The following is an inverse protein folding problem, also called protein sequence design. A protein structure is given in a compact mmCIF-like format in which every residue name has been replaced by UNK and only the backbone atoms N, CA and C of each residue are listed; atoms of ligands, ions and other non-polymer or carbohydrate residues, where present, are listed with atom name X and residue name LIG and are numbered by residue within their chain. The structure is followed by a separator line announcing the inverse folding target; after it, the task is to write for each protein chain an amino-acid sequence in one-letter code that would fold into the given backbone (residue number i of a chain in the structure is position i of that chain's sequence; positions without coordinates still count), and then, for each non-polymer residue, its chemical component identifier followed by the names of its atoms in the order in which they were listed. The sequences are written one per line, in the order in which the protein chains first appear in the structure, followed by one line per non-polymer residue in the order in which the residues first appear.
data_IF_918883587426
#
_entry.id   IF_918883587426
#
_cell.length_a   1.000
_cell.length_b   1.000
_cell.length_c   1.000
_cell.angle_alpha   90.00
_cell.angle_beta   90.00
_cell.angle_gamma   90.00
#
_symmetry.space_group_name_H-M   'P 1'
#
loop_
_entity.id
_entity.type
_entity.pdbx_description
1 polymer ?
#
# COMPACT_ATOMS: atom_id res chain seq x y z
N UNK A 1 -3.07 -3.36 10.88
CA UNK A 1 -2.22 -2.38 9.69
C UNK A 1 -2.34 -0.90 10.12
N UNK A 2 -1.67 0.07 10.25
CA UNK A 2 -1.95 1.05 10.70
C UNK A 2 -1.24 2.34 9.85
N UNK A 3 -2.41 3.70 9.53
CA UNK A 3 -1.93 4.97 8.76
C UNK A 3 -0.99 5.48 9.39
N UNK A 4 0.20 6.27 9.03
CA UNK A 4 0.79 7.36 9.61
C UNK A 4 0.98 8.00 8.50
N UNK A 5 1.35 9.59 9.05
CA UNK A 5 1.91 10.80 7.98
C UNK A 5 3.32 10.98 8.55
N UNK A 6 4.16 11.30 7.63
CA UNK A 6 5.55 12.04 7.52
C UNK A 6 5.02 13.16 7.10
N UNK A 7 5.59 14.21 7.92
CA UNK A 7 5.75 15.39 6.96
C UNK A 7 6.96 15.72 6.29
N UNK A 8 7.07 16.39 5.06
CA UNK A 8 8.39 16.96 3.94
C UNK A 8 8.43 18.21 4.14
N UNK A 9 9.81 18.70 5.38
CA UNK A 9 9.82 20.33 4.99
C UNK A 9 9.71 21.11 4.14
N UNK A 10 9.36 20.83 2.69
CA UNK A 10 9.41 21.60 1.39
C UNK A 10 7.95 22.39 1.31
N UNK A 11 7.24 21.90 1.41
CA UNK A 11 5.65 23.09 1.25
C UNK A 11 5.54 22.49 -0.57
N UNK A 12 4.38 22.28 -1.08
CA UNK A 12 4.09 22.72 -2.41
C UNK A 12 3.15 23.50 -2.95
N UNK A 13 2.54 24.05 -4.13
CA UNK A 13 2.27 24.68 -4.73
C UNK A 13 0.58 24.12 -5.47
N UNK A 14 0.11 23.50 -4.98
CA UNK A 14 -1.05 22.71 -4.65
C UNK A 14 -2.00 23.09 -6.12
N UNK A 15 -2.97 24.36 -6.32
CA UNK A 15 -3.33 24.61 -7.30
C UNK A 15 -2.86 24.85 -8.41
N UNK A 16 -1.61 25.41 -8.60
CA UNK A 16 -0.96 25.31 -9.84
C UNK A 16 -0.52 23.95 -10.62
N UNK A 17 -0.45 23.03 -9.65
CA UNK A 17 0.37 21.30 -10.20
C UNK A 17 -1.10 20.96 -10.44
N UNK A 18 -2.47 21.03 -9.84
CA UNK A 18 -3.94 20.36 -10.30
C UNK A 18 -3.86 21.12 -11.67
N UNK A 19 -4.23 22.31 -11.83
CA UNK A 19 -4.22 23.28 -12.96
C UNK A 19 -3.58 22.38 -14.64
N UNK A 20 -1.98 22.42 -13.96
CA UNK A 20 -1.06 22.08 -15.39
C UNK A 20 -1.24 20.55 -15.56
N UNK A 21 -1.64 19.60 -14.49
CA UNK A 21 -1.98 18.05 -14.69
C UNK A 21 -3.42 18.16 -15.71
N UNK A 22 -4.43 18.62 -14.97
CA UNK A 22 -6.00 19.08 -15.79
C UNK A 22 -5.87 19.59 -17.25
N UNK A 23 -4.42 20.40 -17.52
CA UNK A 23 -4.46 20.86 -18.74
C UNK A 23 -3.47 20.04 -19.74
N UNK A 24 -2.59 19.45 -18.94
CA UNK A 24 -1.91 18.38 -19.89
C UNK A 24 -3.19 16.99 -20.58
N UNK A 25 -3.69 16.88 -19.08
CA UNK A 25 -4.81 15.70 -19.80
C UNK A 25 -5.90 16.01 -20.76
N UNK A 26 -6.26 17.69 -20.93
CA UNK A 26 -7.19 18.08 -22.13
C UNK A 26 -6.27 17.63 -23.65
N UNK A 27 -5.04 18.16 -23.43
CA UNK A 27 -4.16 18.21 -24.32
C UNK A 27 -3.78 16.55 -24.97
N UNK A 28 -4.08 15.70 -23.82
CA UNK A 28 -3.41 14.42 -24.68
C UNK A 28 -4.43 13.35 -24.16
N UNK A 29 -5.65 13.13 -24.61
CA UNK A 29 -6.89 12.84 -24.13
C UNK A 29 -6.79 11.53 -23.93
N UNK A 30 -6.40 10.98 -25.23
CA UNK A 30 -6.00 9.15 -25.41
C UNK A 30 -5.30 8.12 -24.80
N UNK A 31 -3.86 9.44 -24.79
CA UNK A 31 -3.20 8.74 -23.66
C UNK A 31 -3.63 8.66 -21.76
N UNK A 32 -3.60 10.07 -21.60
CA UNK A 32 -4.20 10.54 -20.41
C UNK A 32 -5.17 9.42 -19.79
N UNK A 33 -6.72 9.28 -20.70
CA UNK A 33 -7.56 8.44 -20.91
C UNK A 33 -7.12 6.88 -20.37
N UNK A 34 -6.29 6.31 -20.78
CA UNK A 34 -5.59 5.29 -20.67
C UNK A 34 -5.06 4.70 -19.11
N UNK A 35 -4.14 5.77 -19.18
CA UNK A 35 -3.48 6.02 -17.66
C UNK A 35 -4.57 6.56 -16.36
N UNK A 36 -5.56 6.93 -16.09
CA UNK A 36 -6.49 7.12 -15.47
C UNK A 36 -7.16 5.79 -15.57
N UNK A 37 -7.91 5.04 -16.17
CA UNK A 37 -8.25 4.07 -16.58
C UNK A 37 -7.34 3.07 -15.89
N UNK A 38 -6.31 2.72 -15.63
CA UNK A 38 -5.57 1.81 -15.12
C UNK A 38 -5.55 2.32 -13.68
N UNK A 39 -5.22 3.85 -13.60
CA UNK A 39 -5.16 3.59 -11.94
C UNK A 39 -6.68 3.17 -11.17
N UNK A 40 -7.43 3.86 -11.89
CA UNK A 40 -9.03 3.71 -10.82
C UNK A 40 -8.96 2.00 -10.76
N UNK A 41 -8.59 1.55 -12.13
CA UNK A 41 -8.70 -0.08 -12.00
C UNK A 41 -7.77 -0.61 -10.70
N UNK A 42 -6.91 -0.29 -11.05
CA UNK A 42 -5.48 -0.46 -9.81
C UNK A 42 -6.06 0.05 -8.31
N UNK A 43 -6.69 1.21 -7.92
CA UNK A 43 -7.51 1.25 -6.81
C UNK A 43 -8.40 0.86 -6.13
N UNK A 44 -9.53 0.62 -7.48
CA UNK A 44 -10.82 -0.63 -7.46
C UNK A 44 -9.95 -2.13 -6.56
N UNK A 45 -9.20 -2.89 -6.97
CA UNK A 45 -8.33 -3.69 -6.46
C UNK A 45 -7.53 -3.65 -5.39
N UNK A 46 -6.75 -2.84 -4.92
CA UNK A 46 -6.59 -2.23 -3.58
C UNK A 46 -7.75 -1.96 -2.83
N UNK A 47 -8.70 -1.62 -3.24
CA UNK A 47 -10.22 -1.72 -2.24
C UNK A 47 -10.82 -2.46 -1.69
N UNK A 48 -11.11 -3.69 -2.59
CA UNK A 48 -11.52 -4.71 -3.13
C UNK A 48 -10.64 -5.64 -1.75
N UNK A 49 -9.17 -5.77 -2.29
CA UNK A 49 -8.49 -6.59 -1.07
C UNK A 49 -8.16 -6.14 0.52
N UNK A 50 -8.40 -4.62 0.57
CA UNK A 50 -8.62 -4.24 1.55
C UNK A 50 -9.69 -4.46 2.82
N UNK A 51 -10.80 -4.09 1.88
CA UNK A 51 -11.86 -5.11 2.44
C UNK A 51 -12.19 -7.07 2.88
N UNK A 52 -11.44 -7.45 2.05
CA UNK A 52 -11.19 -9.13 1.64
C UNK A 52 -10.18 -9.23 3.37
N UNK A 53 -9.41 -8.50 3.41
CA UNK A 53 -8.66 -8.60 4.50
C UNK A 53 -8.79 -8.10 5.85
N UNK A 54 -10.06 -7.29 6.51
CA UNK A 54 -11.25 -6.44 6.99
C UNK A 54 -12.12 -8.15 7.35
N UNK A 55 -12.06 -8.72 6.50
CA UNK A 55 -13.32 -9.25 7.07
C UNK A 55 -12.69 -11.11 7.42
N UNK A 56 -11.53 -11.24 6.52
CA UNK A 56 -10.96 -12.56 7.30
C UNK A 56 -10.72 -12.18 8.92
N UNK A 57 -10.22 -10.78 8.80
CA UNK A 57 -9.81 -10.51 10.50
C UNK A 57 -11.05 -10.59 11.30
N UNK A 58 -12.03 -10.44 10.94
CA UNK A 58 -13.07 -10.56 11.74
C UNK A 58 -13.53 -11.94 12.16
N UNK A 59 -13.47 -12.52 10.55
CA UNK A 59 -13.82 -14.09 11.23
C UNK A 59 -12.73 -15.24 11.83
N UNK A 60 -11.43 -14.28 11.65
CA UNK A 60 -10.80 -14.97 12.30
C UNK A 60 -10.38 -14.97 14.07
N UNK A 61 -10.86 -13.18 14.18
CA UNK A 61 -11.51 -12.74 15.79
C UNK A 61 -12.97 -13.77 15.94
N UNK A 62 -13.51 -14.23 15.49
CA UNK A 62 -14.68 -14.66 15.74
C UNK A 62 -14.36 -16.34 16.17
N UNK A 63 -13.41 -17.22 15.32
CA UNK A 63 -13.03 -18.21 15.42
C UNK A 63 -12.45 -18.58 16.53
N UNK A 64 -11.14 -17.82 17.28
CA UNK A 64 -10.70 -17.89 18.06
C UNK A 64 -11.49 -17.61 19.56
N UNK A 65 -12.52 -16.56 19.71
CA UNK A 65 -13.18 -16.71 20.48
C UNK A 65 -14.29 -17.76 20.96
N UNK A 66 -14.90 -18.20 20.13
CA UNK A 66 -15.42 -19.56 19.58
C UNK A 66 -15.04 -21.26 20.29
N UNK A 67 -13.59 -21.24 19.79
CA UNK A 67 -12.37 -21.92 20.15
C UNK A 67 -12.09 -21.99 21.41
N UNK A 68 -11.72 -20.73 22.43
CA UNK A 68 -11.79 -20.17 23.40
C UNK A 68 -12.66 -20.71 24.49
N UNK A 69 -14.05 -21.14 23.77
CA UNK A 69 -14.99 -21.36 24.90
C UNK A 69 -15.16 -23.26 24.93
N UNK A 70 -14.70 -23.69 24.15
CA UNK A 70 -14.49 -25.00 24.10
C UNK A 70 -13.38 -25.62 24.07
N UNK A 71 -12.51 -25.64 25.63
CA UNK A 71 -11.33 -26.44 25.90
C UNK A 71 -11.74 -27.56 26.93
N UNK A 72 -12.05 -28.67 26.68
CA UNK A 72 -12.24 -29.80 27.78
C UNK A 72 -10.36 -29.88 28.20
N UNK A 73 -10.78 -30.33 29.80
CA UNK A 73 -9.12 -30.82 29.86
C UNK A 73 -8.91 -32.15 29.66
N UNK A 74 -8.25 -32.54 28.57
CA UNK A 74 -7.49 -33.53 28.76
C UNK A 74 -6.13 -33.87 28.27
N UNK A 75 -5.38 -35.16 28.59
CA UNK A 75 -3.99 -35.26 28.76
C UNK A 75 -3.45 -35.87 27.39
N UNK A 76 -2.20 -35.44 26.84
CA UNK A 76 -1.55 -36.68 26.63
C UNK A 76 -1.92 -37.88 25.41
N UNK A 77 -1.08 -37.54 24.51
CA UNK A 77 -0.14 -38.78 24.24
C UNK A 77 0.45 -38.50 22.30
N UNK A 78 1.39 -38.73 22.50
CA UNK A 78 2.91 -39.07 20.76
C UNK A 78 2.08 -40.06 20.53
N UNK A 79 2.32 -40.69 18.36
CA UNK A 79 3.68 -41.01 17.96
C UNK A 79 3.23 -41.10 16.75
N UNK A 80 4.39 -40.41 15.68
CA UNK A 80 5.13 -41.47 14.72
C UNK A 80 4.05 -41.59 13.03
N UNK A 81 4.77 -41.02 12.67
CA UNK A 81 4.93 -41.55 11.30
C UNK A 81 4.40 -42.10 10.19
N UNK A 82 4.07 -41.95 8.67
CA UNK A 82 4.89 -42.55 7.53
C UNK A 82 4.39 -42.23 6.37
N UNK A 83 5.89 -42.11 5.60
CA UNK A 83 5.88 -41.24 4.31
C UNK A 83 5.03 -42.16 3.19
N UNK A 84 4.62 -42.22 2.13
CA UNK A 84 4.60 -42.63 0.67
C UNK A 84 4.00 -41.60 -0.44
N UNK A 85 5.00 -41.60 -1.06
CA UNK A 85 4.65 -40.87 -2.43
C UNK A 85 4.32 -41.62 -3.67
N UNK A 86 4.02 -41.01 -4.63
CA UNK A 86 3.52 -41.75 -5.75
C UNK A 86 3.34 -40.49 -7.14
N UNK A 87 4.42 -40.48 -8.36
CA UNK A 87 5.07 -40.16 -9.33
C UNK A 87 3.67 -40.38 -10.15
N UNK A 88 3.74 -39.66 -11.09
CA UNK A 88 3.36 -39.75 -12.59
C UNK A 88 2.74 -38.57 -13.34
N UNK A 89 3.29 -38.14 -14.65
CA UNK A 89 3.09 -37.77 -15.92
C UNK A 89 1.88 -36.90 -16.38
N UNK A 90 2.62 -35.51 -16.46
CA UNK A 90 2.26 -34.50 -17.57
C UNK A 90 1.18 -35.05 -19.10
N UNK A 91 -0.05 -34.04 -18.87
CA UNK A 91 -0.89 -33.86 -20.21
C UNK A 91 -0.45 -32.49 -20.42
N UNK A 92 -0.29 -31.92 -21.62
CA UNK A 92 -0.78 -29.92 -22.22
C UNK A 92 -1.76 -29.93 -21.86
N UNK A 93 -2.77 -28.75 -21.35
CA UNK A 93 -3.62 -28.03 -21.83
C UNK A 93 -3.14 -26.37 -21.83
N UNK A 94 -3.45 -25.47 -22.18
CA UNK A 94 -3.49 -24.09 -22.63
C UNK A 94 -5.01 -23.44 -22.38
N UNK A 95 -5.30 -23.16 -21.52
CA UNK A 95 -5.71 -21.82 -21.62
C UNK A 95 -6.03 -20.94 -20.24
N UNK A 96 -6.42 -19.53 -19.59
CA UNK A 96 -6.62 -19.00 -18.71
C UNK A 96 -5.86 -18.79 -17.36
N UNK A 97 -4.94 -17.72 -17.17
CA UNK A 97 -4.15 -17.84 -16.52
C UNK A 97 -5.41 -16.51 -15.28
N UNK A 98 -5.81 -17.33 -14.63
CA UNK A 98 -6.58 -16.93 -12.95
C UNK A 98 -5.30 -17.32 -12.46
N UNK A 99 -4.68 -16.40 -11.39
CA UNK A 99 -3.67 -16.87 -10.95
C UNK A 99 -4.66 -17.44 -9.46
N UNK A 100 -4.60 -18.42 -9.65
CA UNK A 100 -5.01 -19.93 -7.92
C UNK A 100 -4.23 -18.81 -7.23
N UNK A 101 -4.54 -18.82 -6.11
CA UNK A 101 -4.17 -18.08 -4.36
C UNK A 101 -3.65 -19.79 -4.34
N UNK A 102 -2.66 -20.41 -4.28
CA UNK A 102 -2.16 -21.90 -3.27
C UNK A 102 -2.29 -21.09 -1.42
N UNK A 103 -3.23 -21.65 -1.34
CA UNK A 103 -4.08 -21.94 0.06
C UNK A 103 -2.70 -22.94 0.49
N UNK A 104 -1.11 -22.35 0.91
CA UNK A 104 -0.80 -22.94 1.95
C UNK A 104 -0.38 -21.73 3.45
N UNK A 105 -1.29 -22.25 4.21
CA UNK A 105 -1.03 -22.00 5.24
C UNK A 105 0.31 -22.29 6.01
N UNK A 106 1.01 -20.95 6.02
CA UNK A 106 2.50 -21.01 6.52
C UNK A 106 1.86 -19.24 7.16
N UNK A 107 2.09 -18.92 8.69
CA UNK A 107 2.24 -17.83 9.22
C UNK A 107 3.22 -17.05 9.53
N UNK A 108 3.73 -16.95 8.07
CA UNK A 108 4.64 -15.39 7.83
C UNK A 108 3.70 -14.25 7.67
N UNK A 109 3.83 -13.43 8.52
CA UNK A 109 3.34 -11.90 8.75
C UNK A 109 4.25 -11.01 7.98
N UNK A 110 4.85 -11.68 6.76
CA UNK A 110 5.91 -11.17 5.49
C UNK A 110 4.84 -11.23 4.56
N UNK A 111 3.89 -12.31 4.47
CA UNK A 111 3.13 -12.92 2.84
C UNK A 111 1.95 -12.28 3.38
N UNK A 112 1.15 -12.13 4.72
CA UNK A 112 -0.19 -11.10 4.58
C UNK A 112 -0.67 -10.08 3.79
N UNK A 113 0.46 -9.26 3.83
CA UNK A 113 0.22 -7.72 3.21
C UNK A 113 0.82 -7.45 1.90
N UNK A 114 1.31 -8.80 0.68
CA UNK A 114 1.96 -8.61 0.02
C UNK A 114 1.12 -8.36 -1.50
N UNK A 115 -0.16 -8.65 -1.40
CA UNK A 115 -1.40 -7.96 -2.39
C UNK A 115 -1.29 -6.60 -2.59
N UNK A 116 -1.23 -5.72 -0.79
CA UNK A 116 -1.24 -4.85 -0.80
C UNK A 116 -0.55 -3.49 -0.99
N UNK A 117 1.16 -4.33 -0.79
CA UNK A 117 2.33 -3.26 -1.36
C UNK A 117 2.71 -3.34 -2.80
N UNK A 118 2.22 -4.50 -3.55
CA UNK A 118 2.00 -4.64 -4.99
C UNK A 118 1.15 -3.47 -5.63
N UNK A 119 -0.06 -3.67 -5.25
CA UNK A 119 -0.77 -2.34 -5.71
C UNK A 119 -0.61 -1.00 -5.34
N UNK A 120 -0.30 -0.81 -4.03
CA UNK A 120 0.48 0.21 -3.53
C UNK A 120 1.40 1.14 -4.78
N UNK A 121 2.58 -0.15 -4.81
CA UNK A 121 3.74 -0.09 -5.33
C UNK A 121 2.65 0.22 -7.36
N UNK A 122 2.32 -0.28 -7.38
CA UNK A 122 1.55 -0.23 -9.15
C UNK A 122 1.07 1.74 -8.85
N UNK A 123 0.06 1.78 -7.92
CA UNK A 123 -0.45 3.36 -7.99
C UNK A 123 0.65 4.63 -8.22
N UNK A 124 1.95 3.87 -7.32
CA UNK A 124 3.31 4.50 -7.30
C UNK A 124 3.67 4.90 -8.95
N UNK A 125 4.00 3.61 -9.66
CA UNK A 125 4.06 4.14 -10.78
C UNK A 125 3.30 4.38 -11.74
N UNK A 126 2.13 4.21 -11.75
CA UNK A 126 1.49 4.78 -12.77
C UNK A 126 1.27 6.82 -12.23
N UNK A 127 1.55 6.89 -11.12
CA UNK A 127 1.61 8.71 -10.60
C UNK A 127 2.57 9.14 -11.20
N UNK A 128 4.08 8.36 -11.27
CA UNK A 128 5.41 8.44 -11.97
C UNK A 128 5.27 8.77 -13.32
N UNK A 129 4.96 7.46 -13.82
CA UNK A 129 4.20 7.92 -15.09
C UNK A 129 3.13 9.50 -15.82
N UNK A 130 2.55 9.46 -14.68
CA UNK A 130 1.74 10.88 -15.09
C UNK A 130 2.65 11.79 -14.82
N UNK A 131 3.16 11.90 -13.72
CA UNK A 131 4.62 12.72 -13.41
C UNK A 131 5.46 13.41 -14.69
N UNK A 132 5.69 12.11 -15.37
CA UNK A 132 6.96 12.03 -16.68
C UNK A 132 6.14 12.88 -17.75
N UNK A 133 4.99 12.49 -17.88
CA UNK A 133 4.20 13.03 -19.18
C UNK A 133 3.43 14.55 -18.96
N UNK A 134 3.01 15.14 -17.77
CA UNK A 134 2.63 16.08 -17.25
C UNK A 134 3.52 17.43 -16.77
N UNK A 135 4.80 16.66 -16.49
CA UNK A 135 6.06 17.84 -16.21
C UNK A 135 5.32 18.11 -14.87
N UNK A 136 4.22 17.78 -14.16
CA UNK A 136 4.06 18.19 -12.82
C UNK A 136 5.13 17.19 -11.74
N UNK A 137 5.22 17.68 -10.66
CA UNK A 137 6.05 16.81 -9.93
C UNK A 137 4.89 16.07 -8.68
N UNK A 138 4.09 14.88 -9.18
CA UNK A 138 3.01 14.61 -8.86
C UNK A 138 4.34 13.47 -7.39
N UNK A 139 4.86 12.59 -8.03
CA UNK A 139 5.57 11.61 -7.39
C UNK A 139 6.88 12.56 -8.04
N UNK A 140 7.71 13.17 -7.37
CA UNK A 140 9.06 14.10 -7.74
C UNK A 140 10.13 12.83 -7.14
N UNK A 141 11.35 12.54 -8.16
CA UNK A 141 12.49 11.72 -8.09
C UNK A 141 12.94 11.24 -6.21
N UNK A 142 12.98 12.73 -5.48
CA UNK A 142 13.38 12.31 -4.06
C UNK A 142 12.85 11.81 -3.00
N UNK A 143 10.90 11.96 -3.28
CA UNK A 143 9.92 11.42 -2.56
C UNK A 143 9.61 9.83 -3.36
N UNK A 144 10.54 9.59 -4.71
CA UNK A 144 10.10 8.53 -5.38
C UNK A 144 11.38 7.20 -4.04
N UNK A 145 12.96 7.92 -3.84
CA UNK A 145 13.52 7.45 -3.06
C UNK A 145 13.21 7.39 -1.59
N UNK A 146 12.61 8.72 -0.90
CA UNK A 146 12.41 7.96 0.32
C UNK A 146 11.31 6.75 0.63
N UNK A 147 10.19 6.68 -0.22
CA UNK A 147 9.45 5.71 -0.42
C UNK A 147 9.85 4.62 -0.48
N UNK A 148 10.39 4.45 -1.37
CA UNK A 148 10.99 3.05 -1.52
C UNK A 148 12.21 2.45 -0.66
N UNK A 149 13.34 3.58 -0.14
CA UNK A 149 14.17 3.55 0.94
C UNK A 149 13.24 3.10 2.09
N UNK A 150 12.12 3.73 2.43
CA UNK A 150 11.38 3.52 3.54
C UNK A 150 10.62 1.85 3.51
N UNK A 151 10.21 1.36 2.42
CA UNK A 151 9.79 0.50 2.23
C UNK A 151 10.41 -0.89 1.94
N UNK A 152 11.62 -0.68 1.62
CA UNK A 152 12.84 -1.35 1.29
C UNK A 152 13.53 -2.36 3.02
N UNK A 153 13.77 -0.75 3.57
CA UNK A 153 14.55 -0.89 5.13
C UNK A 153 13.63 -1.12 5.86
N UNK A 154 12.76 0.05 6.21
CA UNK A 154 11.82 -0.23 7.27
C UNK A 154 10.95 -1.44 7.42
N UNK A 155 12.00 -2.91 8.26
CA UNK A 155 10.87 -3.68 8.69
C UNK A 155 9.48 -3.53 9.27
N UNK A 156 7.84 -4.06 8.67
CA UNK A 156 6.62 -3.54 9.21
C UNK A 156 6.08 -2.39 8.29
N UNK A 157 6.99 -1.48 7.26
CA UNK A 157 6.25 -0.77 6.22
C UNK A 157 5.75 -1.77 5.41
N UNK A 158 4.32 -1.41 4.74
CA UNK A 158 3.45 -2.11 3.77
C UNK A 158 3.95 -1.33 2.35
N UNK A 159 3.90 0.02 2.31
CA UNK A 159 3.83 0.45 1.37
C UNK A 159 4.13 2.13 1.60
N UNK A 160 3.63 3.05 1.09
CA UNK A 160 3.74 4.33 0.85
C UNK A 160 3.29 4.86 -0.34
N UNK A 161 2.34 6.08 -0.04
CA UNK A 161 2.45 7.12 -1.44
C UNK A 161 2.88 8.93 -1.09
N UNK A 162 3.23 9.73 -2.17
CA UNK A 162 2.53 11.06 -1.90
C UNK A 162 1.40 11.86 -1.46
N UNK A 163 0.38 11.62 -0.32
CA UNK A 163 -0.65 12.27 -0.85
C UNK A 163 -1.30 13.80 -1.68
N UNK A 164 -2.28 13.52 -1.44
CA UNK A 164 -2.55 14.94 -2.23
C UNK A 164 -2.10 14.94 -4.30
N UNK A 165 -2.20 16.43 -3.93
CA UNK A 165 -1.43 16.96 -5.34
C UNK A 165 -0.07 16.35 -5.46
N UNK A 166 0.45 15.91 -4.72
CA UNK A 166 1.50 15.36 -4.97
C UNK A 166 2.72 16.10 -4.43
N UNK A 167 3.99 16.41 -4.97
CA UNK A 167 4.95 17.26 -4.45
C UNK A 167 5.73 16.77 -3.05
N UNK A 168 6.26 18.10 -2.49
CA UNK A 168 7.34 17.94 -1.34
C UNK A 168 6.73 18.14 -0.19
N UNK A 169 5.00 18.19 0.46
CA UNK A 169 4.73 18.21 1.15
C UNK A 169 4.63 17.20 2.31
N UNK A 170 4.31 16.04 1.96
CA UNK A 170 4.12 14.73 2.70
C UNK A 170 4.23 13.55 1.96
N UNK A 171 4.46 12.52 2.85
CA UNK A 171 3.87 10.89 2.60
C UNK A 171 3.22 10.40 3.76
N UNK A 172 2.42 9.69 2.79
CA UNK A 172 1.65 8.60 3.78
C UNK A 172 1.71 6.83 3.88
N UNK A 173 2.41 6.07 4.80
CA UNK A 173 2.68 5.35 4.58
C UNK A 173 1.40 4.19 5.59
N UNK A 174 1.22 3.27 5.16
CA UNK A 174 0.72 1.61 5.42
C UNK A 174 1.92 0.90 6.06
N UNK A 175 2.03 0.52 7.40
CA UNK A 175 2.63 -0.19 8.74
C UNK A 175 1.59 -0.89 9.09
N UNK A 176 2.81 -2.11 9.76
CA UNK A 176 2.04 -3.27 10.84
C UNK A 176 1.57 -1.95 11.75
N UNK A 177 0.45 -2.52 12.55
CA UNK A 177 0.05 -2.06 13.65
C UNK A 177 0.85 -2.71 15.10
N UNK A 178 2.12 -2.25 14.95
CA UNK A 178 2.75 -2.73 16.09
C UNK A 178 4.06 -1.26 16.65
N UNK A 179 3.76 -0.58 17.72
CA UNK A 179 4.67 -0.03 18.34
C UNK A 179 6.48 0.15 17.70
N UNK A 180 6.36 -1.60 17.41
CA UNK A 180 8.21 -1.64 17.35
C UNK A 180 8.37 -0.63 15.82
N UNK A 181 7.36 -0.58 14.92
CA UNK A 181 7.59 -0.49 13.26
C UNK A 181 7.57 1.35 13.59
N UNK A 182 6.72 1.78 14.33
CA UNK A 182 6.54 3.25 14.97
C UNK A 182 8.31 3.88 15.37
N UNK A 183 8.98 3.18 16.09
CA UNK A 183 10.16 3.18 16.38
C UNK A 183 11.32 2.87 15.24
N UNK A 184 11.04 2.11 14.85
CA UNK A 184 12.69 1.37 13.57
C UNK A 184 11.96 2.73 12.48
N UNK A 185 10.58 3.69 12.10
CA UNK A 185 10.26 4.61 11.23
C UNK A 185 11.08 5.71 11.89
N UNK A 186 10.94 5.76 13.43
CA UNK A 186 11.09 7.54 13.69
C UNK A 186 12.79 7.07 13.57
N UNK A 187 13.27 6.26 13.97
CA UNK A 187 14.49 5.78 13.74
C UNK A 187 15.33 6.72 12.50
N UNK A 188 14.90 5.72 11.27
CA UNK A 188 15.25 5.88 9.68
C UNK A 188 14.82 7.47 9.50
N UNK A 189 13.97 8.06 9.96
CA UNK A 189 13.50 9.52 9.59
C UNK A 189 14.74 10.69 9.78
N UNK A 190 14.89 9.90 11.41
CA UNK A 190 16.36 11.03 11.79
C UNK A 190 17.51 11.25 10.71
N UNK A 191 18.16 9.85 10.19
CA UNK A 191 19.04 10.05 9.51
C UNK A 191 19.08 9.99 8.46
N UNK A 192 17.54 9.86 7.52
CA UNK A 192 17.43 10.55 6.51
C UNK A 192 17.92 11.44 5.83
N UNK A 193 18.56 10.93 4.23
CA UNK A 193 19.54 12.01 3.56
C UNK A 193 19.29 11.31 2.40
N UNK A 194 18.57 12.34 1.27
CA UNK A 194 17.86 11.98 0.20
C UNK A 194 19.77 11.81 -0.68
N UNK A 195 19.47 10.87 -1.62
CA UNK A 195 20.96 10.84 -2.81
C UNK A 195 21.15 10.93 -3.69
N UNK A 196 19.72 11.71 -4.07
CA UNK A 196 19.36 11.66 -5.71
C UNK A 196 19.08 13.26 -6.02
N UNK A 197 19.53 13.58 -7.01
CA UNK A 197 18.90 14.77 -7.32
C UNK A 197 17.13 14.90 -7.69
N UNK A 198 16.81 16.34 -7.85
CA UNK A 198 15.32 16.05 -7.97
C UNK A 198 15.40 16.43 -9.68
N UNK A 199 14.11 16.07 -9.95
CA UNK A 199 13.92 16.48 -11.68
C UNK A 199 12.61 17.66 -11.70
N UNK A 200 12.65 18.64 -10.37
CA UNK A 200 12.23 20.24 -10.35
C UNK A 200 12.73 20.46 -9.45
N UNK A 201 14.28 20.14 -9.14
CA UNK A 201 15.16 21.15 -8.04
C UNK A 201 14.65 21.18 -6.81
N UNK A 202 13.74 20.39 -6.26
CA UNK A 202 12.95 20.52 -5.30
C UNK A 202 14.14 19.73 -3.70
N UNK A 203 14.15 18.89 -2.50
CA UNK A 203 14.94 18.72 -2.15
C UNK A 203 14.00 18.22 -0.62
N UNK A 204 14.44 17.33 -0.24
CA UNK A 204 14.07 16.97 1.30
C UNK A 204 15.11 16.70 2.35
N UNK A 205 14.87 18.51 2.70
CA UNK A 205 16.15 18.48 4.31
C UNK A 205 15.47 18.34 5.36
N UNK A 206 14.27 17.78 5.34
CA UNK A 206 13.83 16.77 6.76
C UNK A 206 12.17 15.96 6.65
N UNK A 207 12.42 15.49 7.05
CA UNK A 207 10.91 14.37 7.46
C UNK A 207 11.11 14.25 8.79
N UNK A 208 9.62 14.56 9.31
CA UNK A 208 9.13 14.16 10.50
C UNK A 208 8.10 13.54 10.78
N UNK A 209 8.04 12.14 11.32
CA UNK A 209 6.74 11.19 11.60
C UNK A 209 5.87 12.42 12.16
N UNK A 210 4.62 12.67 12.05
CA UNK A 210 3.22 13.55 12.49
C UNK A 210 2.65 12.96 13.69
N UNK A 211 2.48 12.85 14.59
CA UNK A 211 2.53 12.69 15.82
C UNK A 211 0.38 13.13 16.05
N UNK A 212 0.11 12.79 14.69
CA UNK A 212 -1.70 12.27 14.23
C UNK A 212 -1.98 10.86 14.68
N UNK A 213 -2.87 10.65 15.53
CA UNK A 213 -3.46 9.30 15.22
C UNK A 213 -4.58 9.39 14.60
N UNK A 214 -4.89 8.18 14.07
CA UNK A 214 -6.06 7.63 13.42
C UNK A 214 -6.64 7.56 14.35
N UNK A 215 -8.26 7.43 13.77
CA UNK A 215 -9.57 7.15 14.36
C UNK A 215 -9.67 6.30 14.69
N UNK A 216 -10.25 5.41 15.99
CA UNK A 216 -10.80 3.76 16.61
C UNK A 216 -11.58 3.23 15.23
N UNK A 217 -12.09 3.69 14.62
CA UNK A 217 -12.99 3.26 13.49
C UNK A 217 -12.41 2.23 12.56
N UNK A 218 -10.47 2.66 12.25
CA UNK A 218 -10.61 1.55 11.10
C UNK A 218 -10.27 2.20 9.80
N UNK A 219 -10.78 0.63 9.19
CA UNK A 219 -11.46 1.65 7.83
C UNK A 219 -12.73 1.50 7.62
N UNK A 220 -13.56 2.86 6.98
CA UNK A 220 -14.57 3.12 7.17
C UNK A 220 -14.95 2.97 5.83
N UNK A 221 -16.07 2.28 5.09
CA UNK A 221 -17.00 2.63 3.32
C UNK A 221 -17.36 3.77 3.81
N UNK A 222 -17.12 5.20 3.24
CA UNK A 222 -18.18 6.10 3.04
C UNK A 222 -19.58 5.58 1.65
N UNK A 223 -20.26 6.45 2.14
CA UNK A 223 -21.69 7.07 1.20
C UNK A 223 -21.01 7.64 0.10
N UNK A 224 -20.71 7.35 -1.25
CA UNK A 224 -20.18 8.40 -2.40
C UNK A 224 -21.15 9.28 -2.61
N UNK A 225 -22.45 8.97 -2.00
CA UNK A 225 -23.70 10.19 -2.32
C UNK A 225 -22.83 11.28 -1.29
N UNK A 226 -22.40 11.23 -0.55
CA UNK A 226 -21.86 12.59 -0.09
C UNK A 226 -21.00 13.37 -0.39
N UNK A 227 -20.18 12.72 -1.60
CA UNK A 227 -19.48 13.40 -2.24
C UNK A 227 -20.12 13.57 -3.77
N UNK A 228 -21.48 13.38 -4.14
CA UNK A 228 -21.86 13.79 -5.53
C UNK A 228 -21.29 15.40 -5.88
N UNK A 229 -21.31 16.43 -5.13
CA UNK A 229 -20.81 17.74 -5.78
C UNK A 229 -19.40 18.09 -6.30
N UNK A 230 -18.86 17.01 -5.97
CA UNK A 230 -17.19 16.97 -5.88
C UNK A 230 -17.17 15.57 -7.74
N UNK A 231 -18.19 15.04 -7.80
CA UNK A 231 -17.84 14.21 -9.00
C UNK A 231 -18.57 14.28 -10.10
N UNK A 232 -19.20 15.31 -10.29
CA UNK A 232 -19.84 16.08 -11.23
C UNK A 232 -18.74 16.91 -12.39
#
# INVERSE_FOLDING_TARGET
MQMVLCDVDCGSQTPGMVKQVLQWRENNREEADVLWAELQQNNDRLRLLLKDLLHRNALNNSHSRAAAVHRPSSSSSSSSAVSRGHQHANTANINDVVDEDDDDDDDNDGNRFDGVSRLISRSRALLRTMTEKSGVPIEPKVQTELLDRLSAEVEGVIGGVVPGAGGYDAVALLVRDDAAVVDRLRAFLRTWKSSVEDDFGGRIERVRLLGVAHGSEGLRNENPAHYFAWMS
#
